data_IF_967689573538
#
_entry.id   IF_967689573538
#
_cell.length_a   1.000
_cell.length_b   1.000
_cell.length_c   1.000
_cell.angle_alpha   90.00
_cell.angle_beta   90.00
_cell.angle_gamma   90.00
#
_symmetry.space_group_name_H-M   'P 1'
#
loop_
_entity.id
_entity.type
_entity.pdbx_description
1 polymer ?
#
# COMPACT_ATOMS: atom_id res chain seq x y z
N UNK A 1 -15.54 18.91 -17.26
CA UNK A 1 -16.24 20.04 -16.27
C UNK A 1 -17.01 19.50 -14.94
N UNK A 2 -17.70 18.10 -15.40
CA UNK A 2 -17.80 17.21 -14.02
C UNK A 2 -17.53 17.05 -12.46
N UNK A 3 -15.80 16.47 -13.16
CA UNK A 3 -15.05 16.51 -12.05
C UNK A 3 -14.33 17.42 -11.42
N UNK A 4 -14.70 19.13 -11.80
CA UNK A 4 -14.60 20.09 -10.78
C UNK A 4 -15.33 20.55 -9.63
N UNK A 5 -16.57 20.21 -10.61
CA UNK A 5 -18.07 19.96 -9.81
C UNK A 5 -17.79 19.72 -8.57
N UNK A 6 -17.49 18.11 -8.55
CA UNK A 6 -16.95 17.19 -7.72
C UNK A 6 -15.50 18.12 -6.64
N UNK A 7 -14.50 18.39 -7.30
CA UNK A 7 -13.88 18.62 -6.19
C UNK A 7 -14.11 19.87 -5.43
N UNK A 8 -14.99 20.43 -5.42
CA UNK A 8 -15.38 21.97 -4.57
C UNK A 8 -16.90 21.53 -4.02
N UNK A 9 -17.30 20.76 -3.99
CA UNK A 9 -18.77 20.85 -3.55
C UNK A 9 -18.87 19.35 -1.90
N UNK A 10 -18.51 20.20 -1.09
CA UNK A 10 -18.75 19.17 0.30
C UNK A 10 -20.23 17.82 0.60
N UNK A 11 -21.27 18.29 -0.15
CA UNK A 11 -22.00 17.65 -0.32
C UNK A 11 -22.71 16.99 -1.00
N UNK A 12 -21.92 15.62 -1.57
CA UNK A 12 -22.37 14.94 -2.33
C UNK A 12 -22.90 13.55 -1.18
N UNK A 13 -24.22 13.55 -1.51
CA UNK A 13 -24.85 12.11 -1.38
C UNK A 13 -23.97 10.94 -1.42
N UNK A 14 -23.32 10.44 -0.65
CA UNK A 14 -22.70 9.27 -0.07
C UNK A 14 -22.98 8.17 -1.17
N UNK A 15 -23.90 7.53 -1.08
CA UNK A 15 -24.08 6.40 -2.01
C UNK A 15 -23.93 6.63 -3.52
N UNK A 16 -24.65 7.38 -3.88
CA UNK A 16 -24.82 7.74 -5.50
C UNK A 16 -23.47 8.51 -5.69
N UNK A 17 -22.95 9.39 -5.05
CA UNK A 17 -21.66 9.68 -5.44
C UNK A 17 -20.36 8.52 -5.79
N UNK A 18 -19.92 7.32 -4.43
CA UNK A 18 -19.78 6.37 -4.12
C UNK A 18 -20.15 5.75 -5.51
N UNK A 19 -21.47 5.19 -6.20
CA UNK A 19 -21.62 4.14 -7.07
C UNK A 19 -21.48 5.36 -9.04
N UNK A 20 -21.32 6.83 -8.96
CA UNK A 20 -21.10 7.17 -10.10
C UNK A 20 -19.30 7.48 -10.17
N UNK A 21 -18.51 7.57 -9.13
CA UNK A 21 -17.10 7.30 -9.22
C UNK A 21 -16.91 5.69 -9.39
N UNK A 22 -17.50 4.39 -8.61
CA UNK A 22 -17.50 3.63 -9.15
C UNK A 22 -17.35 2.85 -10.35
N UNK A 23 -18.56 3.22 -10.90
CA UNK A 23 -18.92 3.19 -12.84
C UNK A 23 -17.63 3.90 -13.23
N UNK A 24 -17.34 5.27 -13.07
CA UNK A 24 -16.62 5.97 -13.68
C UNK A 24 -14.80 5.10 -13.75
N UNK A 25 -14.78 4.26 -12.41
CA UNK A 25 -13.49 3.36 -12.06
C UNK A 25 -13.42 2.54 -13.15
N UNK A 26 -14.74 1.40 -12.41
CA UNK A 26 -15.00 0.30 -13.15
C UNK A 26 -15.39 0.61 -15.11
N UNK A 27 -15.81 1.57 -15.31
CA UNK A 27 -16.29 1.60 -17.30
C UNK A 27 -14.96 2.25 -17.43
N UNK A 28 -13.75 3.02 -16.79
CA UNK A 28 -12.43 2.88 -17.22
C UNK A 28 -11.48 1.62 -17.41
N UNK A 29 -11.51 0.86 -16.42
CA UNK A 29 -10.34 -0.72 -16.41
C UNK A 29 -11.72 -1.30 -17.60
N UNK A 30 -12.44 -1.11 -18.25
CA UNK A 30 -13.04 -1.76 -19.18
C UNK A 30 -12.23 -0.69 -20.82
N UNK A 31 -12.02 -0.03 -20.52
CA UNK A 31 -11.87 1.06 -21.40
C UNK A 31 -9.83 1.05 -21.92
N UNK A 32 -9.35 -0.12 -21.38
CA UNK A 32 -7.96 0.19 -21.68
C UNK A 32 -7.27 0.70 -22.52
N UNK A 33 -7.76 0.62 -23.58
CA UNK A 33 -6.80 1.39 -25.12
C UNK A 33 -6.51 2.75 -25.15
N UNK A 34 -7.36 3.96 -24.66
CA UNK A 34 -7.34 5.00 -24.93
C UNK A 34 -7.29 6.07 -23.19
N UNK A 35 -7.50 5.68 -22.21
CA UNK A 35 -8.24 6.46 -20.96
C UNK A 35 -6.64 7.11 -20.48
N UNK A 36 -7.51 8.64 -20.82
CA UNK A 36 -6.36 9.70 -20.62
C UNK A 36 -5.91 9.27 -19.02
N UNK A 37 -4.60 9.25 -18.73
CA UNK A 37 -3.62 8.97 -17.27
C UNK A 37 -4.13 10.62 -16.31
N UNK A 38 -4.59 11.78 -17.01
CA UNK A 38 -5.15 12.43 -16.13
C UNK A 38 -6.62 12.18 -15.52
N UNK A 39 -7.73 11.44 -16.46
CA UNK A 39 -9.04 11.38 -16.08
C UNK A 39 -8.12 9.86 -14.79
N UNK A 40 -8.21 9.27 -14.38
CA UNK A 40 -7.58 8.00 -13.81
C UNK A 40 -6.83 9.28 -12.29
N UNK A 41 -6.11 9.93 -12.37
CA UNK A 41 -5.60 10.76 -11.32
C UNK A 41 -6.75 11.24 -10.70
N UNK A 42 -7.33 12.53 -11.78
CA UNK A 42 -8.68 12.93 -11.37
C UNK A 42 -9.61 11.74 -10.20
N UNK A 43 -10.16 10.84 -10.74
CA UNK A 43 -11.40 9.81 -10.21
C UNK A 43 -10.35 9.35 -8.51
N UNK A 44 -8.86 8.66 -9.04
CA UNK A 44 -8.64 8.11 -7.70
C UNK A 44 -8.11 10.04 -6.49
N UNK A 45 -8.13 11.15 -7.34
CA UNK A 45 -8.54 12.14 -6.35
C UNK A 45 -9.68 12.43 -5.58
N UNK A 46 -10.84 12.00 -6.40
CA UNK A 46 -12.01 12.26 -5.64
C UNK A 46 -12.05 11.13 -4.45
N UNK A 47 -11.89 10.04 -5.28
CA UNK A 47 -12.17 9.06 -4.33
C UNK A 47 -11.57 8.31 -2.83
N UNK A 48 -10.24 9.35 -3.10
CA UNK A 48 -9.13 9.74 -2.10
C UNK A 48 -9.93 10.34 -0.85
N UNK A 49 -10.55 11.45 -1.20
CA UNK A 49 -11.11 12.83 0.05
C UNK A 49 -12.78 11.42 0.31
N UNK A 50 -13.33 10.88 -0.47
CA UNK A 50 -14.27 10.46 -0.05
C UNK A 50 -13.44 8.79 1.37
N UNK A 51 -12.93 8.30 0.75
CA UNK A 51 -11.93 7.37 2.13
C UNK A 51 -11.73 8.03 3.18
N UNK A 52 -11.59 9.66 2.59
CA UNK A 52 -10.89 10.13 3.48
C UNK A 52 -12.31 10.49 5.22
N UNK A 53 -13.52 10.92 4.53
CA UNK A 53 -14.47 11.29 4.62
C UNK A 53 -15.27 9.99 5.68
N UNK A 54 -15.49 8.61 4.95
CA UNK A 54 -15.71 7.06 4.95
C UNK A 54 -15.26 6.03 4.37
N UNK A 55 -14.50 6.00 4.86
CA UNK A 55 -13.28 4.51 4.69
C UNK A 55 -14.22 3.49 4.92
N UNK A 56 -15.03 3.52 5.87
CA UNK A 56 -16.19 2.22 6.35
C UNK A 56 -17.28 1.88 5.24
N UNK A 57 -17.61 2.90 4.40
CA UNK A 57 -18.15 2.84 3.25
C UNK A 57 -17.89 1.75 2.15
N UNK A 58 -16.74 1.87 1.71
CA UNK A 58 -16.02 1.45 0.83
C UNK A 58 -16.52 0.26 0.46
N UNK A 59 -17.01 -0.12 -0.70
CA UNK A 59 -17.26 -1.83 -1.30
C UNK A 59 -15.75 -1.95 -1.53
N UNK A 60 -16.13 -3.59 -1.64
CA UNK A 60 -14.64 -5.18 -1.88
C UNK A 60 -14.65 -4.24 -3.62
N UNK A 61 -15.32 -4.30 -4.09
CA UNK A 61 -14.77 -4.04 -5.61
C UNK A 61 -14.46 -3.15 -5.98
N UNK A 62 -14.70 -2.04 -5.09
CA UNK A 62 -14.17 0.06 -5.55
C UNK A 62 -12.45 -0.09 -5.03
N UNK A 63 -12.76 -1.39 -3.77
CA UNK A 63 -11.13 -1.03 -3.38
C UNK A 63 -9.80 -2.06 -3.98
N UNK A 64 -10.65 -3.23 -4.30
CA UNK A 64 -10.27 -4.00 -5.46
C UNK A 64 -9.66 -3.66 -6.84
N UNK A 65 -10.61 -2.53 -7.59
CA UNK A 65 -10.10 -1.71 -8.70
C UNK A 65 -8.79 -0.73 -8.14
N UNK A 66 -8.85 0.27 -6.76
CA UNK A 66 -7.83 0.21 -6.83
C UNK A 66 -6.26 -0.26 -6.55
N UNK A 67 -6.29 -1.29 -6.03
CA UNK A 67 -5.56 -1.94 -6.55
C UNK A 67 -4.68 -2.39 -7.56
N UNK A 68 -6.17 -2.85 -8.47
CA UNK A 68 -5.44 -3.27 -9.89
C UNK A 68 -4.70 -1.98 -10.55
N UNK A 69 -5.43 -1.30 -10.25
CA UNK A 69 -5.04 0.21 -11.01
C UNK A 69 -3.34 0.64 -10.91
N UNK A 70 -3.10 0.25 -9.09
CA UNK A 70 -1.57 0.17 -8.41
C UNK A 70 -0.87 -0.61 -9.07
N UNK A 71 -1.43 -1.92 -9.33
CA UNK A 71 -0.48 -2.67 -10.28
C UNK A 71 -0.09 -2.76 -11.72
N UNK A 72 -1.57 -2.18 -12.62
CA UNK A 72 -1.18 -2.22 -13.95
C UNK A 72 -0.23 -0.84 -13.95
N UNK A 73 0.04 0.05 -12.91
CA UNK A 73 0.93 1.70 -12.88
C UNK A 73 2.15 1.17 -12.02
N UNK A 74 2.58 0.20 -11.77
CA UNK A 74 3.38 -0.01 -10.58
C UNK A 74 4.85 0.06 -11.18
N UNK A 75 5.57 -0.31 -12.34
CA UNK A 75 6.61 0.17 -12.52
C UNK A 75 6.55 1.54 -13.24
N UNK A 76 5.50 2.20 -13.49
CA UNK A 76 5.30 3.64 -13.89
C UNK A 76 5.35 4.72 -12.86
N UNK A 77 6.41 5.72 -13.15
CA UNK A 77 7.16 6.90 -12.36
C UNK A 77 5.54 7.71 -12.14
N UNK A 78 4.29 7.41 -12.70
CA UNK A 78 3.24 8.32 -13.24
C UNK A 78 2.19 8.21 -11.59
N UNK A 79 1.55 9.43 -11.20
CA UNK A 79 1.24 10.12 -10.84
C UNK A 79 -0.62 9.00 -9.64
N UNK A 80 -0.88 8.04 -10.79
CA UNK A 80 -2.11 7.16 -10.88
C UNK A 80 -1.25 6.25 -9.63
N UNK A 81 -0.53 5.36 -9.90
CA UNK A 81 -0.07 4.62 -8.57
C UNK A 81 0.53 5.05 -7.41
N UNK A 82 1.24 6.36 -7.22
CA UNK A 82 0.65 6.95 -6.41
C UNK A 82 -0.21 7.78 -5.44
N UNK A 83 -1.15 8.08 -6.00
CA UNK A 83 -3.07 7.95 -5.75
C UNK A 83 -3.58 7.00 -5.07
N UNK A 84 -3.32 5.88 -5.76
CA UNK A 84 -4.24 4.74 -5.44
C UNK A 84 -3.42 3.98 -4.25
N UNK A 85 -1.95 3.95 -4.16
CA UNK A 85 -1.17 3.70 -3.24
C UNK A 85 -1.45 4.40 -1.85
N UNK A 86 -1.93 5.60 -1.74
CA UNK A 86 -2.36 6.32 -0.56
C UNK A 86 -3.68 6.33 -0.11
N UNK A 87 -4.86 5.92 -1.41
CA UNK A 87 -5.90 5.08 -0.96
C UNK A 87 -5.63 3.98 0.02
N UNK A 88 -4.74 3.03 -0.71
CA UNK A 88 -4.59 1.67 0.06
C UNK A 88 -4.23 2.19 1.33
N UNK A 89 -3.15 2.63 1.53
CA UNK A 89 -2.83 2.85 3.18
C UNK A 89 -3.28 3.54 3.93
N UNK A 90 -4.06 4.66 3.59
CA UNK A 90 -5.39 5.29 4.20
C UNK A 90 -5.58 4.32 5.22
N UNK A 91 -7.06 3.41 4.27
CA UNK A 91 -7.99 2.49 4.36
C UNK A 91 -7.54 1.13 5.61
N UNK A 92 -6.05 0.81 5.31
CA UNK A 92 -4.73 -0.14 6.30
C UNK A 92 -5.03 0.78 7.51
N UNK A 93 -4.67 1.99 7.54
CA UNK A 93 -3.93 2.65 8.35
C UNK A 93 -5.32 2.94 9.19
N UNK A 94 -6.44 2.89 8.91
CA UNK A 94 -8.05 2.66 9.56
C UNK A 94 -8.26 1.59 9.68
N UNK A 95 -7.80 0.33 9.62
CA UNK A 95 -8.22 -0.89 10.18
C UNK A 95 -9.63 -1.51 9.18
N UNK A 96 -9.30 -0.87 8.44
CA UNK A 96 -10.73 -0.96 7.53
C UNK A 96 -10.82 -2.61 7.16
N UNK A 97 -11.71 -3.65 7.74
CA UNK A 97 -11.34 -4.86 7.31
C UNK A 97 -11.89 -5.04 5.45
N UNK A 98 -12.15 -4.52 4.87
CA UNK A 98 -12.36 -5.02 3.57
C UNK A 98 -11.36 -4.75 3.18
N UNK A 99 -10.27 -4.20 3.14
CA UNK A 99 -8.60 -3.37 2.69
C UNK A 99 -8.26 -4.65 3.32
N UNK A 100 -7.89 -4.74 4.09
CA UNK A 100 -7.48 -5.98 4.76
C UNK A 100 -7.85 -7.21 3.84
N UNK A 101 -8.91 -7.65 3.60
CA UNK A 101 -9.74 -8.45 3.03
C UNK A 101 -8.62 -8.83 1.63
N UNK A 102 -9.01 -7.39 0.65
CA UNK A 102 -8.59 -7.07 -0.67
C UNK A 102 -6.95 -7.55 -0.74
N UNK A 103 -6.46 -6.69 0.24
CA UNK A 103 -5.07 -7.05 0.40
C UNK A 103 -4.61 -8.01 0.44
N UNK A 104 -4.90 -8.66 1.56
CA UNK A 104 -4.73 -10.63 1.15
C UNK A 104 -5.09 -11.11 0.10
N UNK A 105 -6.43 -11.07 -0.43
CA UNK A 105 -6.94 -11.61 -1.63
C UNK A 105 -5.86 -11.52 -2.44
N UNK A 106 -5.65 -10.25 -3.02
CA UNK A 106 -4.72 -10.08 -4.08
C UNK A 106 -3.13 -10.38 -3.88
N UNK A 107 -2.87 -10.67 -2.87
CA UNK A 107 -1.59 -10.89 -2.66
C UNK A 107 -0.78 -10.17 -2.51
N UNK A 108 -1.10 -8.51 -2.11
CA UNK A 108 -0.29 -7.06 -2.64
C UNK A 108 1.64 -7.29 -1.59
N UNK A 109 1.78 -8.16 -0.95
CA UNK A 109 2.46 -8.20 -0.08
C UNK A 109 3.98 -9.16 -1.15
N UNK A 110 3.56 -10.15 -1.81
CA UNK A 110 4.02 -11.00 -2.68
C UNK A 110 4.24 -9.90 -3.89
N UNK A 111 3.15 -9.28 -4.51
CA UNK A 111 3.05 -8.51 -6.05
C UNK A 111 4.43 -7.80 -5.42
N UNK A 112 4.63 -7.49 -4.21
CA UNK A 112 5.79 -6.48 -4.47
C UNK A 112 6.82 -7.30 -4.04
N UNK A 113 7.28 -7.82 -3.34
CA UNK A 113 7.86 -8.74 -3.77
C UNK A 113 8.76 -9.07 -5.29
N UNK A 114 7.90 -9.56 -6.10
CA UNK A 114 8.63 -9.72 -7.27
C UNK A 114 8.26 -8.61 -8.39
N UNK A 115 7.85 -7.42 -7.86
CA UNK A 115 8.07 -6.33 -9.07
C UNK A 115 9.30 -5.53 -8.49
N UNK A 116 9.71 -5.33 -7.63
CA UNK A 116 10.58 -4.41 -7.11
C UNK A 116 10.10 -3.07 -6.27
N UNK A 117 11.03 -2.29 -4.97
CA UNK A 117 10.32 -2.09 -3.87
C UNK A 117 10.65 -0.08 -4.42
N UNK A 118 9.41 0.03 -4.45
CA UNK A 118 9.55 1.60 -4.30
C UNK A 118 9.28 2.29 -3.31
N UNK A 119 9.69 3.63 -3.45
CA UNK A 119 9.86 4.29 -1.80
C UNK A 119 8.14 4.35 -1.53
N UNK A 120 7.11 4.66 -2.31
CA UNK A 120 5.66 5.23 -2.18
C UNK A 120 5.15 3.56 -1.51
N UNK A 121 5.98 2.88 -1.84
CA UNK A 121 5.16 1.33 -0.92
C UNK A 121 5.25 0.75 0.58
N UNK A 122 6.29 1.98 0.93
CA UNK A 122 6.46 2.41 2.62
C UNK A 122 5.56 2.76 3.12
N UNK A 123 4.94 3.77 2.62
CA UNK A 123 3.54 4.35 3.45
C UNK A 123 2.19 2.95 3.12
N UNK A 124 2.24 2.82 2.24
CA UNK A 124 1.06 0.91 2.30
C UNK A 124 1.57 0.46 3.48
N UNK A 125 2.73 -0.24 3.80
CA UNK A 125 3.37 -0.97 4.87
C UNK A 125 3.01 -0.29 5.96
N UNK A 126 3.43 0.67 6.11
CA UNK A 126 3.34 1.87 7.27
C UNK A 126 1.60 1.31 8.14
N UNK A 127 0.90 2.24 6.96
CA UNK A 127 -0.79 1.79 7.12
C UNK A 127 -1.08 0.42 7.24
N UNK A 128 -0.37 -0.78 6.46
CA UNK A 128 -0.56 -2.13 7.14
C UNK A 128 -0.29 -2.55 8.11
N UNK A 129 1.13 -2.02 8.72
CA UNK A 129 1.32 -2.72 9.68
C UNK A 129 0.51 -1.41 11.34
N UNK A 130 0.09 -0.57 11.00
CA UNK A 130 -0.68 0.32 12.08
C UNK A 130 -1.55 -0.18 12.96
N UNK A 131 -2.20 -1.20 12.37
CA UNK A 131 -3.40 -1.63 13.23
C UNK A 131 -2.80 -3.09 14.46
N UNK A 132 -1.68 -3.41 13.90
CA UNK A 132 -0.99 -4.52 14.76
C UNK A 132 -0.47 -4.29 16.17
N UNK A 133 -0.44 -2.98 16.19
CA UNK A 133 0.46 -1.95 17.15
C UNK A 133 -0.36 -2.19 18.26
N UNK A 134 0.67 -2.38 19.50
CA UNK A 134 0.15 -2.14 20.81
C UNK A 134 -0.84 -1.12 21.19
N UNK A 135 -0.56 0.09 20.76
CA UNK A 135 -1.93 1.38 20.68
C UNK A 135 -2.71 1.65 19.78
N UNK A 136 -2.60 0.17 18.91
CA UNK A 136 -3.52 0.82 18.05
C UNK A 136 -5.12 1.02 18.24
N UNK A 137 -5.65 1.78 17.90
CA UNK A 137 -7.31 1.59 17.60
C UNK A 137 -7.65 1.19 16.40
N UNK A 138 -7.13 0.08 16.10
CA UNK A 138 -7.83 -0.92 14.67
C UNK A 138 -9.24 -1.07 15.42
N UNK A 139 -10.03 -1.47 14.07
CA UNK A 139 -11.46 -1.85 13.92
C UNK A 139 -11.66 -3.27 13.16
N UNK A 140 -10.25 -3.62 13.45
CA UNK A 140 -10.33 -5.28 13.38
C UNK A 140 -10.72 -5.99 14.00
N UNK A 141 -11.20 -7.31 13.82
CA UNK A 141 -10.83 -8.20 14.65
C UNK A 141 -10.11 -8.99 14.62
N UNK A 142 -9.57 -9.31 16.75
CA UNK A 142 -8.84 -10.04 16.68
C UNK A 142 -8.18 -11.77 16.10
N UNK A 143 -9.01 -11.92 15.49
CA UNK A 143 -9.04 -13.29 14.93
C UNK A 143 -8.16 -13.23 13.43
N UNK A 144 -8.76 -11.86 12.63
CA UNK A 144 -7.83 -10.89 11.49
C UNK A 144 -6.75 -10.74 11.86
N UNK A 145 -6.59 -9.99 12.72
CA UNK A 145 -5.49 -9.27 13.50
C UNK A 145 -4.33 -10.41 13.23
N UNK A 146 -4.57 -11.57 14.15
CA UNK A 146 -3.51 -12.49 14.71
C UNK A 146 -3.77 -13.53 13.24
N UNK A 147 -4.36 -13.80 11.89
CA UNK A 147 -4.20 -14.14 10.99
C UNK A 147 -3.21 -13.36 9.76
N UNK A 148 -3.37 -12.46 9.72
CA UNK A 148 -2.59 -11.02 9.44
C UNK A 148 -0.80 -11.04 9.88
N UNK A 149 -0.93 -11.01 11.28
CA UNK A 149 0.42 -11.36 11.88
C UNK A 149 1.58 -12.89 11.63
N UNK A 150 0.41 -13.77 11.46
CA UNK A 150 0.61 -15.32 10.96
C UNK A 150 1.33 -15.17 9.39
N UNK A 151 0.45 -14.41 8.48
CA UNK A 151 1.17 -14.07 7.44
C UNK A 151 2.15 -13.25 7.22
N UNK A 152 2.30 -12.16 7.46
CA UNK A 152 3.54 -11.30 7.76
C UNK A 152 4.64 -12.16 8.43
N UNK A 153 4.57 -13.18 9.55
CA UNK A 153 5.91 -13.46 9.50
C UNK A 153 6.65 -15.09 8.80
N UNK A 154 5.49 -14.80 7.43
CA UNK A 154 6.18 -16.30 7.07
C UNK A 154 7.61 -15.97 6.44
N UNK A 155 8.37 -15.99 6.28
CA UNK A 155 9.72 -15.96 6.05
C UNK A 155 9.57 -15.01 4.34
N UNK A 156 8.97 -15.43 3.51
CA UNK A 156 8.72 -15.02 2.08
C UNK A 156 8.40 -12.96 2.24
N UNK A 157 7.58 -13.11 3.09
CA UNK A 157 6.83 -11.92 3.32
C UNK A 157 7.14 -10.82 4.13
N UNK A 158 8.22 -11.60 5.53
CA UNK A 158 8.71 -10.80 6.07
C UNK A 158 9.80 -9.60 5.90
N UNK A 159 10.57 -10.99 5.04
CA UNK A 159 11.67 -10.60 4.54
C UNK A 159 10.84 -8.97 2.75
N UNK A 160 10.07 -9.20 2.39
CA UNK A 160 9.59 -7.94 1.37
C UNK A 160 9.09 -6.92 2.18
N UNK A 161 8.30 -6.97 3.17
CA UNK A 161 8.25 -6.12 4.13
C UNK A 161 9.34 -5.16 4.77
N UNK A 162 10.45 -5.41 5.41
CA UNK A 162 11.99 -5.06 6.12
C UNK A 162 12.45 -4.42 4.29
N UNK A 163 12.32 -5.03 3.56
CA UNK A 163 13.23 -4.57 2.38
C UNK A 163 12.61 -3.16 1.78
N UNK A 164 11.35 -3.40 1.48
CA UNK A 164 10.37 -2.23 1.36
C UNK A 164 10.49 -1.38 2.38
N UNK A 165 10.83 -1.26 3.89
CA UNK A 165 10.83 -0.45 4.59
C UNK A 165 12.10 0.42 4.96
N UNK A 166 13.15 -0.40 5.10
CA UNK A 166 14.76 0.25 4.26
C UNK A 166 14.99 0.76 3.26
N UNK A 167 14.18 0.19 1.87
CA UNK A 167 14.24 1.49 0.86
C UNK A 167 14.13 2.99 1.29
N UNK A 168 13.06 3.53 1.98
CA UNK A 168 12.77 4.51 2.54
C UNK A 168 12.53 5.37 2.01
N UNK A 169 12.31 6.48 2.12
CA UNK A 169 11.97 7.87 1.01
C UNK A 169 13.27 8.64 0.57
N UNK A 170 13.65 8.61 -0.96
CA UNK A 170 14.99 8.89 -0.95
C UNK A 170 15.47 10.70 -1.12
N UNK A 171 14.35 11.36 -1.09
CA UNK A 171 13.77 12.77 -0.93
C UNK A 171 14.27 13.12 0.64
N UNK A 172 14.15 12.24 1.65
CA UNK A 172 14.52 12.92 2.43
C UNK A 172 15.41 12.05 3.73
N UNK A 173 16.84 11.89 3.25
CA UNK A 173 17.96 11.11 3.75
C UNK A 173 18.50 11.32 5.54
N UNK A 174 17.90 12.59 6.08
CA UNK A 174 18.14 12.56 7.26
C UNK A 174 17.24 12.16 8.12
N UNK A 175 15.51 12.38 7.85
CA UNK A 175 14.92 11.40 8.80
C UNK A 175 14.71 10.11 8.34
N UNK A 176 15.00 9.65 7.06
CA UNK A 176 15.19 7.96 6.97
C UNK A 176 15.43 7.13 7.64
N UNK A 177 16.57 7.36 8.40
CA UNK A 177 17.40 6.59 9.35
C UNK A 177 16.27 6.04 10.50
N UNK A 178 16.07 7.69 11.14
CA UNK A 178 15.25 7.70 12.06
C UNK A 178 13.69 6.67 11.94
N UNK A 179 13.56 6.85 10.76
CA UNK A 179 12.12 6.09 10.62
C UNK A 179 12.00 5.23 9.84
N UNK A 180 13.30 4.20 9.27
CA UNK A 180 13.47 3.29 8.85
C UNK A 180 13.88 2.09 10.12
N UNK A 181 14.12 2.65 11.06
CA UNK A 181 14.70 1.81 12.51
C UNK A 181 13.45 2.14 13.36
N UNK A 182 12.78 3.13 13.43
CA UNK A 182 11.20 3.12 13.98
C UNK A 182 10.42 1.95 13.42
N UNK A 183 10.08 1.69 11.62
CA UNK A 183 9.40 1.03 11.27
C UNK A 183 9.65 -0.54 11.80
N UNK A 184 11.01 -0.68 11.68
CA UNK A 184 11.36 -2.34 11.83
C UNK A 184 11.37 -2.67 13.46
N UNK A 185 11.34 -1.69 14.19
CA UNK A 185 11.09 -1.92 15.66
C UNK A 185 9.45 -1.79 16.03
N UNK A 186 8.85 -1.43 15.20
CA UNK A 186 7.81 -1.33 15.22
C UNK A 186 6.99 -2.69 14.82
N UNK A 187 7.53 -3.43 13.70
CA UNK A 187 7.27 -4.78 12.87
C UNK A 187 8.01 -5.56 14.21
N UNK A 188 9.31 -6.06 14.54
CA UNK A 188 9.39 -6.51 15.67
C UNK A 188 8.80 -6.68 16.64
N UNK A 189 8.01 -5.57 17.19
CA UNK A 189 7.17 -5.44 18.48
C UNK A 189 5.94 -6.47 18.26
N UNK A 190 5.35 -6.65 17.09
CA UNK A 190 4.35 -7.05 16.83
C UNK A 190 4.34 -9.07 16.88
N UNK A 191 5.93 -9.71 16.65
CA UNK A 191 6.10 -10.51 17.20
C UNK A 191 7.47 -10.83 17.22
N UNK A 192 8.11 -11.04 18.68
CA UNK A 192 9.71 -10.61 18.90
C UNK A 192 10.44 -11.92 18.61
N UNK A 193 9.42 -13.02 18.68
CA UNK A 193 10.31 -14.33 18.61
C UNK A 193 9.71 -15.40 17.30
N UNK A 194 9.32 -14.33 16.24
CA UNK A 194 9.00 -15.03 14.96
C UNK A 194 10.33 -15.78 14.34
N UNK A 195 9.95 -17.21 14.45
CA UNK A 195 11.66 -17.83 13.68
C UNK A 195 11.53 -17.35 12.41
N UNK A 196 11.00 -16.73 11.68
CA UNK A 196 11.27 -16.07 10.16
C UNK A 196 12.50 -14.91 10.31
N UNK A 197 12.54 -14.60 11.77
CA UNK A 197 13.42 -13.17 11.45
C UNK A 197 14.75 -13.47 11.41
N UNK A 198 15.09 -14.66 11.76
CA UNK A 198 16.64 -15.60 11.37
C UNK A 198 16.88 -15.45 9.47
N UNK A 199 16.28 -15.97 9.34
CA UNK A 199 16.49 -16.19 7.73
C UNK A 199 16.04 -14.65 7.04
N UNK A 200 15.01 -14.07 8.06
CA UNK A 200 15.26 -12.24 7.13
C UNK A 200 16.45 -11.57 7.13
N UNK A 201 16.54 -11.75 8.41
CA UNK A 201 18.32 -11.27 8.36
C UNK A 201 19.25 -11.41 7.98
N UNK A 202 19.50 -13.08 7.56
CA UNK A 202 19.99 -13.70 7.08
C UNK A 202 20.30 -13.24 5.66
N UNK A 203 18.72 -12.85 5.30
CA UNK A 203 18.70 -12.40 3.40
C UNK A 203 19.19 -10.99 3.26
N UNK A 204 18.53 -10.40 4.27
CA UNK A 204 19.09 -8.92 4.03
C UNK A 204 21.11 -8.84 4.35
N UNK A 205 21.46 -9.51 5.08
CA UNK A 205 22.65 -9.52 4.61
C UNK A 205 23.23 -9.36 3.68
N UNK A 206 23.07 -11.12 3.17
CA UNK A 206 23.25 -11.27 2.02
C UNK A 206 23.13 -10.08 1.03
N UNK A 207 21.73 -9.82 0.40
CA UNK A 207 21.56 -8.28 -0.05
C UNK A 207 22.62 -7.23 -0.24
N UNK A 208 23.06 -7.00 1.24
CA UNK A 208 24.04 -5.94 1.50
C UNK A 208 25.70 -6.26 0.85
N UNK A 209 25.98 -7.43 1.25
CA UNK A 209 27.21 -8.22 1.11
C UNK A 209 27.35 -8.01 -0.48
N UNK A 210 26.14 -8.34 -1.40
CA UNK A 210 26.59 -8.82 -2.51
C UNK A 210 26.43 -7.34 -3.56
N UNK A 211 25.06 -6.60 -3.10
CA UNK A 211 25.14 -5.67 -4.03
C UNK A 211 25.28 -4.06 -3.17
N UNK A 212 26.16 -4.01 -2.31
CA UNK A 212 26.10 -3.15 -1.16
C UNK A 212 24.52 -2.17 -1.00
N UNK A 213 24.97 -0.91 -0.55
CA UNK A 213 24.04 -0.26 0.04
C UNK A 213 23.29 0.42 -1.46
N UNK A 214 23.80 0.00 -3.28
CA UNK A 214 23.56 0.41 -4.14
C UNK A 214 22.27 -0.25 -4.29
N UNK A 215 21.84 -1.69 -4.16
CA UNK A 215 20.72 -1.85 -4.34
C UNK A 215 19.68 -1.19 -4.11
N UNK A 216 19.39 -0.95 -2.65
CA UNK A 216 18.12 -0.08 -1.85
C UNK A 216 18.07 1.50 -2.94
N UNK A 217 19.54 1.66 -3.29
CA UNK A 217 19.37 3.37 -4.20
C UNK A 217 18.58 2.89 -5.54
N UNK A 218 19.09 1.58 -6.16
CA UNK A 218 18.83 1.66 -7.37
C UNK A 218 17.22 1.05 -7.87
N UNK A 219 16.67 0.49 -6.70
CA UNK A 219 15.40 0.61 -6.62
C UNK A 219 14.20 1.38 -7.25
N UNK A 220 15.04 2.45 -7.15
CA UNK A 220 14.30 3.77 -7.69
C UNK A 220 14.30 3.92 -9.34
N UNK A 221 14.89 2.60 -10.13
CA UNK A 221 14.93 2.02 -11.30
C UNK A 221 14.91 1.17 -11.98
N UNK A 222 14.54 -0.22 -11.02
CA UNK A 222 14.67 -1.77 -11.48
C UNK A 222 13.44 -2.47 -11.66
N UNK A 223 13.28 -2.99 -12.27
CA UNK A 223 12.13 -4.29 -11.84
C UNK A 223 12.44 -5.33 -11.07
N UNK A 224 12.07 -5.37 -9.89
CA UNK A 224 12.08 -6.65 -9.55
C UNK A 224 13.35 -7.28 -9.09
N UNK A 225 13.33 -8.04 -7.90
CA UNK A 225 13.98 -9.45 -7.04
C UNK A 225 14.68 -10.71 -8.29
N UNK A 226 15.26 -10.85 -9.04
CA UNK A 226 15.07 -12.49 -9.50
C UNK A 226 15.46 -13.16 -8.70
#
# INVERSE_FOLDING_TARGET
>A
MVFQGILYHDEFSTLEANTAIFNILDTMKSVQQEADADLYIHALQVYSRLVHMQWHVMSHESLEVVVNLMFDHYNSNNLVSKQAGSVIARCLDKGSPTMYSVFHALQCLEYFGHHGYRPWLAKIIEGYLFSFGHHSKSHLEVSVIQEHIEYLHTSGILFNVCSILAVGDPYHLCTCKKRIKKNILSLVQIQQNASAWGECHRRLQQLLEEDGMDFFHQQTYVNGIK
#
